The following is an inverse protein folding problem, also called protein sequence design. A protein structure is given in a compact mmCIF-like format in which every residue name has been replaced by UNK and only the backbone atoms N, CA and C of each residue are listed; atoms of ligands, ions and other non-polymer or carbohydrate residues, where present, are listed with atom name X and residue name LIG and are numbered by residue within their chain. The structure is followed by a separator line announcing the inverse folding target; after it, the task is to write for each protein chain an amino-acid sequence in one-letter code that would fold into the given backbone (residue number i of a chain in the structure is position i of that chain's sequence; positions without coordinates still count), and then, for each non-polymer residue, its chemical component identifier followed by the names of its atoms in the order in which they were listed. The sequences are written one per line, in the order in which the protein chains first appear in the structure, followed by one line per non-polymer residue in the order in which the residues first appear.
data_IF_269312947839
#
_entry.id   IF_269312947839
#
_cell.length_a   1.000
_cell.length_b   1.000
_cell.length_c   1.000
_cell.angle_alpha   90.00
_cell.angle_beta   90.00
_cell.angle_gamma   90.00
#
_symmetry.space_group_name_H-M   'P 1'
#
loop_
_entity.id
_entity.type
_entity.pdbx_description
1 polymer ?
#
# COMPACT_ATOMS: atom_id res chain seq x y z
N UNK A 1 -2.50 -16.97 -16.25
CA UNK A 1 -2.47 -15.49 -16.71
C UNK A 1 -0.75 -15.04 -16.63
N UNK A 2 -0.07 -14.83 -17.75
CA UNK A 2 1.09 -14.87 -17.43
C UNK A 2 1.38 -13.25 -16.86
N UNK A 3 2.85 -13.29 -15.98
CA UNK A 3 3.52 -11.86 -15.06
C UNK A 3 3.15 -10.91 -15.93
N UNK A 4 3.36 -11.05 -17.70
CA UNK A 4 3.21 -9.51 -18.26
C UNK A 4 2.12 -9.21 -19.21
N UNK A 5 1.38 -10.08 -19.38
CA UNK A 5 -0.38 -9.64 -18.67
C UNK A 5 -0.90 -8.92 -17.75
N UNK A 6 -0.81 -9.36 -16.26
CA UNK A 6 -1.08 -9.08 -15.12
C UNK A 6 -0.31 -7.12 -15.57
N UNK A 7 1.02 -7.16 -15.76
CA UNK A 7 1.51 -5.57 -16.01
C UNK A 7 0.41 -5.10 -16.84
N UNK A 8 0.65 -5.58 -17.71
CA UNK A 8 -0.16 -4.73 -19.12
C UNK A 8 -1.38 -4.25 -18.47
N UNK A 9 -2.23 -4.85 -17.83
CA UNK A 9 -3.51 -4.99 -17.12
C UNK A 9 -3.55 -3.71 -16.34
N UNK A 10 -2.55 -3.75 -15.47
CA UNK A 10 -2.51 -2.63 -14.09
C UNK A 10 -1.90 -1.66 -15.11
N UNK A 11 -1.21 -1.70 -15.65
CA UNK A 11 -0.87 -0.47 -16.58
C UNK A 11 -2.01 0.34 -17.74
N UNK A 12 -2.96 -0.51 -18.67
CA UNK A 12 -3.68 -0.29 -18.53
C UNK A 12 -4.77 0.65 -17.90
N UNK A 13 -5.09 -0.09 -16.94
CA UNK A 13 -5.70 0.73 -16.14
C UNK A 13 -5.77 1.61 -15.33
N UNK A 14 -4.24 1.67 -14.85
CA UNK A 14 -3.38 3.05 -14.27
C UNK A 14 -3.72 4.13 -15.34
N UNK A 15 -3.38 4.34 -16.78
CA UNK A 15 -3.33 4.91 -17.39
C UNK A 15 -5.15 5.30 -17.87
N UNK A 16 -5.71 4.60 -17.80
CA UNK A 16 -7.15 5.44 -17.52
C UNK A 16 -8.07 6.56 -16.94
N UNK A 17 -6.80 6.31 -15.65
CA UNK A 17 -6.90 7.41 -14.60
C UNK A 17 -6.82 9.04 -15.25
N UNK A 18 -7.52 10.10 -14.93
CA UNK A 18 -7.15 11.29 -15.07
C UNK A 18 -6.68 12.19 -13.68
N UNK A 19 -5.40 11.64 -13.92
CA UNK A 19 -4.35 11.95 -12.41
C UNK A 19 -3.94 13.43 -12.43
N UNK A 20 -4.11 14.16 -13.58
CA UNK A 20 -3.63 15.31 -13.41
C UNK A 20 -5.06 15.99 -12.80
N UNK A 21 -6.23 15.42 -12.44
CA UNK A 21 -7.42 16.30 -11.78
C UNK A 21 -7.25 15.62 -10.29
N UNK A 22 -6.32 15.57 -10.16
CA UNK A 22 -6.35 14.94 -8.50
C UNK A 22 -5.27 15.60 -7.80
N UNK A 23 -4.97 16.50 -6.49
CA UNK A 23 -4.67 16.45 -5.55
C UNK A 23 -3.20 15.58 -5.25
N UNK A 24 -1.48 16.69 -5.18
CA UNK A 24 -0.81 15.81 -4.51
C UNK A 24 -0.45 16.74 -3.34
N UNK A 25 0.66 16.57 -2.40
CA UNK A 25 0.64 17.49 -1.58
C UNK A 25 1.58 18.46 -2.52
N UNK A 26 2.10 18.72 -3.69
CA UNK A 26 2.59 19.89 -4.29
C UNK A 26 1.26 20.70 -5.19
N UNK A 27 -0.08 20.43 -5.09
CA UNK A 27 -1.36 21.07 -5.68
C UNK A 27 -1.88 20.13 -6.71
N UNK A 28 -1.15 19.49 -7.63
CA UNK A 28 -1.90 19.14 -8.76
C UNK A 28 -1.15 18.44 -9.65
N UNK A 29 -1.20 16.75 -9.82
CA UNK A 29 -0.05 15.99 -10.26
C UNK A 29 0.27 16.69 -11.40
N UNK A 30 1.26 17.14 -12.00
CA UNK A 30 2.37 17.32 -13.03
C UNK A 30 3.12 16.46 -13.24
N UNK A 31 3.12 15.26 -13.05
CA UNK A 31 4.41 13.73 -13.58
C UNK A 31 3.68 12.81 -14.14
N UNK A 32 4.53 12.00 -14.92
CA UNK A 32 3.92 10.23 -14.98
C UNK A 32 4.23 9.62 -13.99
N UNK A 33 3.21 9.61 -13.38
CA UNK A 33 2.74 9.04 -11.85
C UNK A 33 2.66 6.88 -12.31
N UNK A 34 2.56 7.00 -13.85
CA UNK A 34 2.15 5.18 -13.57
C UNK A 34 3.50 4.80 -14.49
N UNK A 35 4.40 5.68 -14.89
CA UNK A 35 6.12 5.82 -15.02
C UNK A 35 7.14 4.93 -14.05
N UNK A 36 6.58 6.01 -12.46
CA UNK A 36 7.29 6.11 -11.46
C UNK A 36 6.34 4.79 -10.60
N UNK A 37 5.10 4.36 -10.64
CA UNK A 37 4.73 3.34 -10.13
C UNK A 37 5.50 1.91 -10.50
N UNK A 38 5.63 1.83 -11.66
CA UNK A 38 6.21 0.46 -12.94
C UNK A 38 7.22 0.68 -12.34
N UNK A 39 8.49 1.31 -12.39
CA UNK A 39 9.81 2.04 -11.85
C UNK A 39 10.01 1.12 -10.14
N UNK A 40 9.10 1.33 -9.69
CA UNK A 40 9.26 0.75 -8.22
C UNK A 40 8.75 -0.88 -8.78
N UNK A 41 9.03 -1.66 -9.53
CA UNK A 41 8.92 -3.09 -9.83
C UNK A 41 10.26 -3.03 -10.74
N UNK A 42 11.13 -2.24 -11.08
CA UNK A 42 12.33 -2.46 -11.55
C UNK A 42 13.45 -3.26 -10.79
N UNK A 43 14.07 -4.02 -11.24
CA UNK A 43 15.13 -5.24 -10.42
C UNK A 43 16.26 -4.90 -10.53
N UNK A 44 16.45 -2.95 -10.61
CA UNK A 44 17.75 -2.31 -10.21
C UNK A 44 16.90 -1.33 -8.37
N UNK A 45 17.89 -2.11 -7.55
CA UNK A 45 17.37 -1.57 -6.01
C UNK A 45 17.65 0.10 -6.75
N UNK A 46 18.80 0.89 -7.13
CA UNK A 46 18.33 2.24 -7.05
C UNK A 46 17.80 2.81 -7.47
N UNK A 47 17.19 2.66 -8.83
CA UNK A 47 16.07 2.61 -9.66
C UNK A 47 15.17 3.06 -9.43
N UNK A 48 14.04 1.73 -8.28
CA UNK A 48 13.29 1.54 -7.14
C UNK A 48 13.04 2.64 -6.55
N UNK A 49 14.53 2.78 -5.13
CA UNK A 49 14.39 3.96 -4.18
C UNK A 49 14.31 5.39 -4.89
N UNK A 50 14.51 5.53 -5.78
CA UNK A 50 14.51 7.25 -6.42
C UNK A 50 12.87 7.51 -6.90
N UNK A 51 12.36 6.25 -7.85
CA UNK A 51 11.05 6.60 -7.68
C UNK A 51 10.16 6.40 -6.05
N UNK A 52 10.29 5.85 -5.71
CA UNK A 52 10.11 5.94 -3.76
C UNK A 52 9.97 7.06 -3.76
N UNK A 53 11.34 8.03 -3.43
CA UNK A 53 11.08 9.00 -3.01
C UNK A 53 10.32 10.04 -3.78
N UNK A 54 10.65 10.49 -4.90
CA UNK A 54 9.66 11.00 -6.06
C UNK A 54 7.95 10.72 -5.84
N UNK A 55 7.65 9.28 -5.33
CA UNK A 55 6.00 9.21 -4.90
C UNK A 55 6.18 9.83 -3.61
N UNK A 56 6.87 8.98 -2.82
CA UNK A 56 6.55 9.43 -1.39
C UNK A 56 6.58 10.88 -0.43
N UNK A 57 7.60 11.90 -1.27
CA UNK A 57 7.30 13.04 -1.09
C UNK A 57 6.06 13.71 -2.00
N UNK A 58 5.80 13.25 -2.58
CA UNK A 58 4.40 13.93 -3.51
C UNK A 58 2.87 13.47 -2.90
N UNK A 59 3.03 12.37 -1.96
CA UNK A 59 1.57 11.41 -2.25
C UNK A 59 1.29 11.20 -0.53
N UNK A 60 2.42 11.45 0.39
CA UNK A 60 2.62 11.23 1.66
C UNK A 60 4.04 12.58 1.55
N UNK A 61 3.43 13.35 2.72
CA UNK A 61 4.62 14.43 3.19
C UNK A 61 4.43 14.65 4.90
N UNK A 62 5.35 14.30 5.69
CA UNK A 62 5.52 14.73 7.09
C UNK A 62 3.79 13.74 8.03
N UNK A 63 3.80 12.99 6.91
CA UNK A 63 2.61 12.04 7.21
C UNK A 63 1.44 12.60 6.83
N UNK A 64 1.03 13.32 6.51
CA UNK A 64 -0.22 14.06 6.04
C UNK A 64 -0.52 13.35 4.34
N UNK A 65 -1.33 12.99 4.20
CA UNK A 65 -1.90 12.17 2.72
C UNK A 65 -2.53 13.21 1.76
N UNK A 66 -1.90 12.72 0.45
CA UNK A 66 -2.72 13.70 -0.20
C UNK A 66 -3.69 13.18 -1.14
N UNK A 67 -5.06 13.67 -1.70
CA UNK A 67 -6.10 12.87 -2.71
C UNK A 67 -5.26 11.88 -3.46
N UNK A 68 -4.50 11.87 -3.85
CA UNK A 68 -3.48 10.96 -4.64
C UNK A 68 -3.35 9.89 -4.24
N UNK A 69 -3.20 9.25 -2.71
CA UNK A 69 -2.56 8.38 -1.95
C UNK A 69 -4.21 7.15 -1.92
N UNK A 70 -5.31 7.43 -2.33
CA UNK A 70 -6.54 6.65 -2.20
C UNK A 70 -6.28 6.35 -3.66
N UNK A 71 -5.86 6.53 -4.67
CA UNK A 71 -6.18 6.35 -6.19
C UNK A 71 -4.72 5.35 -6.54
N UNK A 72 -3.75 5.88 -5.86
CA UNK A 72 -2.05 4.80 -6.07
C UNK A 72 -2.51 3.58 -5.27
N UNK A 73 -3.21 3.82 -3.76
CA UNK A 73 -3.19 2.37 -3.19
C UNK A 73 -3.66 0.96 -4.16
N UNK A 74 -5.10 0.89 -5.08
CA UNK A 74 -5.01 -0.55 -6.00
C UNK A 74 -3.85 -0.49 -7.17
N UNK A 75 -3.03 -0.15 -7.39
CA UNK A 75 -1.79 -0.24 -8.23
C UNK A 75 -0.80 -0.68 -7.62
N UNK A 76 -0.62 -0.12 -6.31
CA UNK A 76 0.60 -0.56 -5.06
C UNK A 76 0.17 -1.90 -4.70
N UNK A 77 -1.19 -2.69 -4.72
CA UNK A 77 -1.38 -3.65 -3.94
C UNK A 77 -0.68 -4.60 -4.81
N UNK A 78 -1.61 -4.56 -6.68
CA UNK A 78 -1.21 -5.28 -7.62
C UNK A 78 0.27 -5.45 -7.65
N UNK A 79 0.94 -4.68 -7.66
CA UNK A 79 2.26 -4.58 -8.20
C UNK A 79 2.94 -5.64 -7.10
N UNK A 80 2.76 -5.01 -5.72
CA UNK A 80 3.33 -6.07 -4.63
C UNK A 80 2.85 -7.58 -4.57
N UNK A 81 1.65 -8.23 -5.52
CA UNK A 81 1.20 -9.02 -5.75
C UNK A 81 2.20 -10.13 -6.54
N UNK A 82 2.84 -9.19 -7.67
CA UNK A 82 3.50 -9.63 -9.26
C UNK A 82 5.06 -9.59 -8.98
N UNK A 83 5.27 -8.67 -7.99
CA UNK A 83 6.77 -8.20 -7.92
C UNK A 83 7.85 -9.33 -7.35
N UNK A 84 9.14 -9.30 -7.73
CA UNK A 84 10.19 -10.18 -7.09
C UNK A 84 10.94 -9.41 -6.07
N UNK A 85 10.42 -7.88 -5.92
CA UNK A 85 11.03 -6.83 -5.05
C UNK A 85 10.35 -6.10 -4.23
N UNK A 86 9.87 -6.52 -3.16
CA UNK A 86 8.56 -5.30 -2.86
C UNK A 86 9.16 -4.39 -1.72
N UNK A 87 10.02 -4.59 -1.08
CA UNK A 87 10.71 -3.38 -0.51
C UNK A 87 10.49 -1.95 -0.01
N UNK A 88 10.22 -1.35 -1.77
CA UNK A 88 9.72 0.45 -1.33
C UNK A 88 8.52 0.03 -1.73
N UNK A 89 7.62 -1.24 -2.85
CA UNK A 89 6.47 -1.07 -2.83
C UNK A 89 5.39 -1.15 -1.38
N UNK A 90 6.06 -2.35 -0.59
CA UNK A 90 5.68 -2.21 0.83
C UNK A 90 5.70 -1.19 1.90
N UNK A 91 7.00 0.03 1.65
CA UNK A 91 7.31 1.55 2.11
C UNK A 91 6.13 2.12 1.83
N UNK A 92 6.10 2.37 0.76
CA UNK A 92 4.93 3.53 0.29
C UNK A 92 3.69 2.93 0.58
N UNK A 93 3.22 1.84 0.63
CA UNK A 93 2.11 1.54 0.98
C UNK A 93 1.86 1.73 2.72
N UNK A 94 3.26 1.38 3.23
CA UNK A 94 3.37 1.85 5.09
C UNK A 94 2.99 3.43 5.35
N UNK A 95 3.61 4.02 4.61
CA UNK A 95 3.30 5.56 4.75
C UNK A 95 2.07 5.63 4.54
N UNK A 96 1.51 5.30 3.20
CA UNK A 96 -0.09 5.72 3.10
C UNK A 96 -1.21 5.64 4.25
N UNK A 97 -0.98 3.82 5.02
CA UNK A 97 -2.01 3.76 5.74
C UNK A 97 -1.51 4.45 7.07
N UNK A 98 -0.18 4.83 7.44
CA UNK A 98 0.21 5.33 8.47
C UNK A 98 0.02 7.00 8.66
N UNK A 99 -0.20 7.19 7.30
CA UNK A 99 -0.47 8.84 6.88
C UNK A 99 -1.72 9.22 8.02
N UNK A 100 -1.80 10.76 7.65
CA UNK A 100 -2.83 11.34 8.25
C UNK A 100 -3.58 12.25 7.41
N UNK A 101 -5.30 12.32 7.49
CA UNK A 101 -5.77 13.05 6.37
C UNK A 101 -5.77 14.33 6.76
N UNK A 102 -4.47 15.08 7.41
CA UNK A 102 -4.01 16.60 7.67
C UNK A 102 -3.00 17.32 7.21
N UNK A 103 -3.60 18.11 6.07
CA UNK A 103 -2.89 18.80 5.17
C UNK A 103 -1.80 20.18 6.11
N UNK A 104 -0.80 20.45 5.19
CA UNK A 104 0.11 21.47 5.97
C UNK A 104 -0.26 23.12 6.06
N UNK A 105 -1.68 22.78 5.81
CA UNK A 105 -2.52 23.79 6.35
C UNK A 105 -3.48 23.76 7.68
N UNK A 106 -3.63 22.42 8.05
CA UNK A 106 -4.33 21.88 9.24
C UNK A 106 -5.88 21.91 8.94
N UNK A 107 -6.04 21.70 7.30
CA UNK A 107 -7.61 21.25 7.19
C UNK A 107 -7.19 19.76 6.28
N UNK A 108 -8.23 19.25 6.78
CA UNK A 108 -8.32 17.90 6.50
C UNK A 108 -8.69 17.66 4.88
N UNK A 109 -7.90 16.44 4.31
CA UNK A 109 -8.02 16.17 2.97
C UNK A 109 -8.98 14.83 2.68
N UNK A 110 -9.77 15.30 1.96
CA UNK A 110 -11.09 14.56 1.24
C UNK A 110 -11.41 14.37 -0.39
N UNK A 111 -11.65 13.25 -0.28
CA UNK A 111 -11.99 13.14 -2.07
C UNK A 111 -13.11 11.92 -2.12
N UNK A 112 -13.62 12.31 -3.45
CA UNK A 112 -14.59 11.43 -3.95
C UNK A 112 -14.39 10.65 -5.34
N UNK A 113 -14.34 9.27 -4.47
CA UNK A 113 -13.70 7.62 -5.47
C UNK A 113 -15.01 7.36 -6.03
N UNK A 114 -15.26 6.77 -6.70
CA UNK A 114 -15.73 5.58 -7.30
C UNK A 114 -14.90 4.48 -7.62
N UNK A 115 -15.85 3.42 -7.17
CA UNK A 115 -14.98 1.71 -6.90
C UNK A 115 -15.28 0.93 -8.17
N UNK A 116 -14.49 0.63 -8.86
CA UNK A 116 -14.43 -0.44 -10.32
C UNK A 116 -13.45 -1.71 -9.73
N UNK A 117 -14.26 -2.67 -10.27
CA UNK A 117 -14.13 -3.72 -9.30
C UNK A 117 -13.14 -4.68 -10.79
N UNK A 118 -13.19 -4.52 -11.75
CA UNK A 118 -12.59 -5.26 -12.77
C UNK A 118 -11.49 -4.41 -13.85
N UNK A 119 -10.27 -4.85 -13.89
CA UNK A 119 -10.06 -6.27 -13.53
C UNK A 119 -9.80 -6.67 -12.17
N UNK A 120 -9.29 -5.15 -11.59
CA UNK A 120 -8.84 -5.74 -9.96
C UNK A 120 -10.08 -4.24 -9.54
N UNK A 121 -10.10 -4.26 -7.92
CA UNK A 121 -10.38 -3.43 -7.37
C UNK A 121 -9.50 -1.93 -7.43
N UNK A 122 -10.23 -0.68 -8.28
CA UNK A 122 -9.16 0.64 -8.15
C UNK A 122 -10.99 1.72 -8.26
N UNK A 123 -9.76 3.20 -8.10
CA UNK A 123 -10.73 3.87 -7.84
C UNK A 123 -10.63 4.93 -8.92
N UNK A 124 -11.91 5.59 -9.68
CA UNK A 124 -11.71 6.97 -10.16
C UNK A 124 -12.27 7.94 -9.85
N UNK A 125 -12.17 9.35 -9.71
CA UNK A 125 -12.04 10.48 -9.12
C UNK A 125 -14.12 10.71 -9.63
N UNK A 126 -14.78 11.03 -9.27
CA UNK A 126 -16.10 11.50 -9.66
C UNK A 126 -16.83 12.72 -9.11
N UNK A 127 -17.11 13.81 -9.81
CA UNK A 127 -17.82 14.94 -9.50
C UNK A 127 -19.24 14.88 -8.55
N UNK A 128 -20.34 13.36 -8.60
CA UNK A 128 -21.54 12.99 -8.35
C UNK A 128 -21.25 12.38 -7.20
N UNK A 129 -20.16 12.00 -6.48
CA UNK A 129 -20.15 11.14 -5.12
C UNK A 129 -19.58 12.34 -4.12
N UNK A 130 -19.93 11.78 -3.12
CA UNK A 130 -20.06 12.45 -1.71
C UNK A 130 -18.20 11.94 -1.13
N UNK A 131 -18.34 13.41 -1.10
CA UNK A 131 -16.31 13.88 -0.36
C UNK A 131 -16.07 12.80 1.21
N UNK A 132 -15.20 12.18 1.11
CA UNK A 132 -14.96 10.88 2.52
C UNK A 132 -13.34 11.60 2.55
N UNK A 133 -13.48 11.28 3.65
CA UNK A 133 -12.00 11.44 4.34
C UNK A 133 -10.98 10.38 3.55
N UNK A 134 -9.92 10.90 3.26
CA UNK A 134 -8.62 9.63 2.60
C UNK A 134 -8.44 8.89 3.32
N UNK A 135 -8.30 8.77 4.57
CA UNK A 135 -8.23 7.93 5.76
C UNK A 135 -9.33 7.02 5.48
N UNK A 136 -10.18 7.15 5.75
CA UNK A 136 -11.51 6.17 5.59
C UNK A 136 -11.81 5.56 4.40
N UNK A 137 -11.37 6.12 3.12
CA UNK A 137 -11.25 5.03 1.88
C UNK A 137 -10.14 4.20 1.68
N UNK A 138 -8.69 4.63 2.77
CA UNK A 138 -8.09 4.15 2.46
C UNK A 138 -7.76 2.94 3.54
N UNK A 139 -8.22 3.10 4.87
CA UNK A 139 -8.77 1.86 5.84
C UNK A 139 -9.72 1.01 5.00
N UNK A 140 -10.86 1.39 4.65
CA UNK A 140 -11.58 0.56 4.35
C UNK A 140 -11.16 -0.31 2.96
N UNK A 141 -10.42 0.16 2.12
CA UNK A 141 -9.44 -0.77 1.05
C UNK A 141 -8.69 -1.49 1.67
N UNK A 142 -7.39 -1.22 2.42
CA UNK A 142 -6.87 -2.37 3.30
C UNK A 142 -7.46 -3.02 4.00
N UNK A 143 -8.43 -2.79 4.71
CA UNK A 143 -9.14 -4.06 4.96
C UNK A 143 -9.82 -5.58 4.51
N UNK A 144 -10.33 -4.78 3.54
CA UNK A 144 -10.48 -5.78 2.43
C UNK A 144 -9.24 -6.36 1.43
N UNK A 145 -8.16 -6.03 1.79
CA UNK A 145 -6.86 -6.92 1.10
C UNK A 145 -6.24 -7.17 2.35
N UNK A 146 -6.88 -7.69 3.38
CA UNK A 146 -5.89 -8.44 4.52
C UNK A 146 -5.36 -9.68 3.92
N UNK A 147 -6.15 -10.40 3.62
CA UNK A 147 -6.20 -11.93 3.12
C UNK A 147 -4.52 -12.09 1.93
N UNK A 148 -4.25 -10.83 1.27
CA UNK A 148 -3.29 -10.56 0.35
C UNK A 148 -1.83 -10.35 1.23
N UNK A 149 -1.84 -9.62 2.26
CA UNK A 149 -0.89 -9.34 3.11
C UNK A 149 -0.42 -10.57 3.86
N UNK A 150 -1.47 -11.32 4.50
CA UNK A 150 -1.25 -12.35 5.33
C UNK A 150 -0.14 -13.40 4.05
N UNK A 151 -0.72 -13.94 2.65
CA UNK A 151 -0.35 -14.64 2.05
C UNK A 151 0.92 -14.38 1.40
N UNK A 152 1.49 -13.11 1.68
CA UNK A 152 2.77 -12.03 1.50
C UNK A 152 3.87 -13.24 2.30
N UNK A 153 3.24 -13.33 3.56
CA UNK A 153 3.91 -13.46 4.29
C UNK A 153 5.07 -14.89 4.61
N UNK A 154 4.19 -15.66 3.65
CA UNK A 154 4.63 -16.82 3.33
C UNK A 154 5.49 -16.87 1.97
N UNK A 155 5.67 -15.49 1.25
CA UNK A 155 6.50 -14.80 0.37
C UNK A 155 7.69 -14.49 0.19
N UNK A 156 7.71 -14.04 2.14
CA UNK A 156 8.94 -13.04 2.39
C UNK A 156 10.22 -13.52 2.21
N UNK A 157 10.97 -12.60 1.92
CA UNK A 157 13.06 -12.95 1.31
C UNK A 157 13.55 -12.55 2.45
N UNK A 158 13.20 -11.00 2.99
CA UNK A 158 13.78 -10.65 3.80
C UNK A 158 13.11 -10.31 4.95
N UNK A 159 13.93 -10.26 6.20
CA UNK A 159 13.44 -10.02 7.88
C UNK A 159 12.89 -8.40 7.62
N UNK A 160 13.30 -7.17 6.32
CA UNK A 160 12.63 -5.81 5.99
C UNK A 160 11.35 -6.46 5.63
N UNK A 161 10.94 -6.85 4.79
CA UNK A 161 9.62 -7.33 4.32
C UNK A 161 8.91 -7.98 5.18
N UNK A 162 9.59 -8.82 6.18
CA UNK A 162 8.71 -9.42 6.90
C UNK A 162 7.86 -7.77 8.02
N UNK A 163 8.97 -7.21 8.50
CA UNK A 163 8.90 -6.33 9.34
C UNK A 163 7.25 -5.23 8.97
N UNK A 164 7.77 -5.12 7.77
CA UNK A 164 6.55 -3.92 7.43
C UNK A 164 5.45 -4.60 6.95
N UNK A 165 5.38 -5.90 6.71
CA UNK A 165 4.03 -6.35 6.62
C UNK A 165 3.14 -6.59 7.90
N UNK A 166 4.36 -7.16 8.53
CA UNK A 166 3.98 -7.32 10.36
C UNK A 166 3.52 -6.09 10.85
N UNK A 167 3.93 -4.81 10.57
CA UNK A 167 3.37 -3.87 10.91
C UNK A 167 1.80 -3.15 10.27
N UNK A 168 2.17 -3.43 8.88
CA UNK A 168 0.88 -3.16 8.72
C UNK A 168 -0.39 -4.16 9.21
N UNK A 169 0.09 -5.49 8.97
CA UNK A 169 -1.24 -6.47 9.95
C UNK A 169 -1.52 -6.07 11.20
N UNK A 170 -0.63 -5.33 11.81
CA UNK A 170 -1.16 -4.91 13.30
C UNK A 170 -1.62 -3.86 13.61
N UNK A 171 -1.70 -2.89 12.33
CA UNK A 171 -2.04 -1.60 12.42
C UNK A 171 -3.75 -1.61 12.31
N UNK A 172 -3.99 -3.03 11.86
CA UNK A 172 -5.58 -3.16 11.74
C UNK A 172 -6.22 -3.16 13.19
N UNK A 173 -5.66 -3.30 13.81
CA UNK A 173 -6.10 -3.16 15.28
C UNK A 173 -7.41 -4.25 15.92
N UNK A 174 -7.85 -4.92 14.81
CA UNK A 174 -8.86 -5.91 14.91
C UNK A 174 -9.29 -7.31 15.13
N UNK A 175 -10.15 -7.64 16.03
CA UNK A 175 -10.02 -8.75 17.00
C UNK A 175 -9.64 -10.49 15.92
N UNK A 176 -10.40 -10.02 14.49
CA UNK A 176 -10.32 -10.95 13.77
C UNK A 176 -8.61 -11.22 13.13
N UNK A 177 -8.40 -9.65 12.71
CA UNK A 177 -6.69 -9.69 12.59
C UNK A 177 -5.93 -10.36 13.49
N UNK A 178 -5.82 -9.91 14.58
CA UNK A 178 -5.31 -10.41 16.00
C UNK A 178 -5.57 -11.83 15.90
N UNK A 179 -6.67 -12.87 15.64
CA UNK A 179 -6.69 -14.06 16.13
C UNK A 179 -5.67 -15.23 14.29
N UNK A 180 -6.10 -14.33 13.48
CA UNK A 180 -5.76 -14.71 12.08
C UNK A 180 -4.03 -15.06 12.05
N UNK A 181 -3.39 -13.77 12.62
CA UNK A 181 -1.83 -13.78 13.38
C UNK A 181 -1.82 -14.57 14.22
N UNK A 182 -2.59 -14.69 15.34
CA UNK A 182 -2.41 -16.20 16.17
C UNK A 182 -2.00 -17.62 15.66
N UNK A 183 -3.27 -17.32 14.78
CA UNK A 183 -2.82 -18.90 13.74
C UNK A 183 -1.77 -19.16 12.74
N UNK A 184 -1.35 -18.17 11.97
CA UNK A 184 -0.40 -18.13 11.11
C UNK A 184 1.05 -17.84 11.92
N UNK A 185 0.81 -17.61 13.10
CA UNK A 185 2.09 -17.30 13.19
C UNK A 185 3.39 -18.55 14.14
N UNK A 186 3.05 -19.39 14.31
CA UNK A 186 3.15 -20.57 14.44
C UNK A 186 4.05 -21.28 13.23
N UNK A 187 2.89 -21.04 12.10
CA UNK A 187 3.52 -21.51 10.45
C UNK A 187 4.63 -20.51 9.91
N UNK A 188 4.48 -19.58 10.15
CA UNK A 188 5.68 -18.27 10.00
C UNK A 188 7.12 -18.23 10.49
N UNK A 189 7.00 -18.67 12.09
CA UNK A 189 8.29 -18.95 13.07
C UNK A 189 8.84 -20.41 12.69
N UNK A 190 8.10 -20.91 11.96
CA UNK A 190 9.17 -22.25 11.41
C UNK A 190 9.94 -22.27 10.37
N UNK A 191 9.59 -21.51 9.50
CA UNK A 191 9.86 -21.03 7.78
C UNK A 191 11.06 -20.34 7.91
N UNK A 192 10.99 -19.40 9.28
CA UNK A 192 12.13 -18.52 9.42
C UNK A 192 13.34 -18.62 10.09
N UNK A 193 14.59 -17.90 9.88
CA UNK A 193 15.90 -17.67 10.83
C UNK A 193 15.79 -17.41 12.18
N UNK A 194 16.73 -17.55 12.94
CA UNK A 194 16.87 -16.86 14.14
C UNK A 194 16.72 -15.71 14.44
N UNK A 195 16.82 -14.68 13.34
CA UNK A 195 16.44 -13.29 13.43
C UNK A 195 14.97 -13.13 13.37
N UNK A 196 14.52 -14.02 12.50
CA UNK A 196 12.94 -13.78 12.19
C UNK A 196 11.97 -14.58 13.22
N UNK A 197 12.71 -15.31 14.16
CA UNK A 197 12.07 -15.53 15.66
C UNK A 197 12.25 -14.69 16.76
N UNK A 198 12.88 -13.48 16.68
CA UNK A 198 13.19 -12.73 17.78
C UNK A 198 12.20 -11.83 17.19
N UNK A 199 12.08 -11.46 16.20
CA UNK A 199 10.79 -10.24 16.00
C UNK A 199 9.72 -10.57 15.96
N UNK A 200 9.32 -12.14 15.28
CA UNK A 200 8.13 -12.61 15.65
C UNK A 200 7.92 -12.75 17.29
N UNK A 201 8.69 -13.35 18.47
CA UNK A 201 8.36 -13.19 19.65
C UNK A 201 8.16 -11.66 19.98
N UNK A 202 8.66 -10.60 19.54
CA UNK A 202 8.08 -9.15 19.91
C UNK A 202 7.09 -9.30 20.09
N UNK A 203 6.42 -9.56 18.91
CA UNK A 203 4.74 -9.25 18.45
C UNK A 203 3.84 -10.56 19.14
N UNK A 204 4.44 -11.35 19.51
CA UNK A 204 3.94 -12.20 20.84
C UNK A 204 2.82 -11.73 21.39
N UNK A 205 4.08 -10.94 22.49
CA UNK A 205 3.59 -10.15 23.81
C UNK A 205 2.50 -9.11 22.90
N UNK A 206 2.38 -8.61 21.99
CA UNK A 206 1.55 -7.69 21.72
C UNK A 206 0.12 -7.80 20.67
N UNK A 207 0.52 -9.12 21.04
CA UNK A 207 -0.58 -10.57 20.15
C UNK A 207 -1.19 -10.55 21.17
N UNK A 208 -0.92 -11.39 22.69
CA UNK A 208 -1.48 -11.97 23.88
C UNK A 208 -1.86 -11.18 25.00
N UNK A 209 -2.07 -9.67 25.15
CA UNK A 209 -2.91 -8.45 25.16
C UNK A 209 -4.44 -8.33 24.23
#
# INVERSE_FOLDING_TARGET
MNFMNRIYSIIKVANSINWKKLKDCEGYVNYDIVERLIALTNTNKGTRKENYWKLDNQIVVQSGLSEVAVYVLPFLNEFIKISSYRDYLLDLLFEIIEGNDISSNGSYVETSATIHNTPFVYFTKSENTELNRVTAIIDDYIKKQYKTYIDLLFEVKTIYELNVLLDILLGFNDKVSKMYLKTIYPKVKKISTESFKYLLNKYEEELLE
#
